data_IF_664337761910
#
_entry.id   IF_664337761910
#
_cell.length_a   1.000
_cell.length_b   1.000
_cell.length_c   1.000
_cell.angle_alpha   90.00
_cell.angle_beta   90.00
_cell.angle_gamma   90.00
#
_symmetry.space_group_name_H-M   'P 1'
#
loop_
_entity.id
_entity.type
_entity.pdbx_description
1 polymer ?
#
# COMPACT_ATOMS: atom_id res chain seq x y z
N UNK A 1 6.00 34.27 -6.24
CA UNK A 1 5.75 33.15 -6.94
C UNK A 1 6.47 31.79 -6.59
N UNK A 2 5.69 31.04 -5.89
CA UNK A 2 6.37 29.78 -5.53
C UNK A 2 6.57 29.08 -6.30
N UNK A 3 7.31 28.09 -7.09
CA UNK A 3 7.53 27.18 -8.02
C UNK A 3 6.62 26.19 -7.09
N UNK A 4 5.61 25.73 -7.37
CA UNK A 4 4.98 24.37 -6.79
C UNK A 4 5.91 23.01 -7.40
N UNK A 5 6.35 22.52 -6.54
CA UNK A 5 7.44 21.51 -6.90
C UNK A 5 7.04 20.49 -7.18
N UNK A 6 6.67 19.74 -8.92
CA UNK A 6 6.35 19.08 -9.07
C UNK A 6 6.65 17.51 -8.79
N UNK A 7 6.37 16.99 -7.43
CA UNK A 7 6.41 15.73 -7.13
C UNK A 7 5.10 14.82 -7.52
N UNK A 8 5.58 14.32 -8.98
CA UNK A 8 4.68 13.75 -9.94
C UNK A 8 4.09 12.37 -8.67
N UNK A 9 2.85 11.70 -8.82
CA UNK A 9 2.54 10.75 -8.14
C UNK A 9 3.70 9.40 -8.60
N UNK A 10 4.06 9.53 -9.66
CA UNK A 10 5.05 8.67 -9.83
C UNK A 10 5.81 8.02 -9.34
N UNK A 11 6.23 9.29 -8.19
CA UNK A 11 7.20 9.24 -7.25
C UNK A 11 6.84 8.12 -6.05
N UNK A 12 5.61 8.21 -5.70
CA UNK A 12 4.90 7.72 -4.88
C UNK A 12 5.62 6.02 -4.99
N UNK A 13 5.24 5.29 -6.33
CA UNK A 13 5.06 3.98 -6.80
C UNK A 13 6.89 3.31 -6.85
N UNK A 14 8.08 4.57 -6.16
CA UNK A 14 8.65 4.00 -6.49
C UNK A 14 9.68 3.44 -5.26
N UNK A 15 8.90 3.70 -4.20
CA UNK A 15 9.42 3.78 -2.57
C UNK A 15 9.41 2.40 -2.65
N UNK A 16 10.33 2.57 -1.52
CA UNK A 16 10.84 1.06 -1.36
C UNK A 16 9.81 -0.10 -1.00
N UNK A 17 8.95 0.61 0.13
CA UNK A 17 7.89 0.17 0.75
C UNK A 17 6.27 -0.26 -0.23
N UNK A 18 6.28 0.49 -1.21
CA UNK A 18 5.16 0.21 -2.07
C UNK A 18 5.53 -0.17 -3.19
N UNK A 19 7.03 -0.20 -3.74
CA UNK A 19 7.23 -1.24 -4.50
C UNK A 19 7.48 -2.06 -4.44
N UNK A 20 7.69 -2.98 -3.09
CA UNK A 20 7.83 -4.35 -2.81
C UNK A 20 6.39 -4.91 -2.45
N UNK A 21 5.28 -4.05 -1.84
CA UNK A 21 3.82 -4.11 -1.85
C UNK A 21 3.42 -4.60 -3.07
N UNK A 22 3.70 -3.67 -3.96
CA UNK A 22 3.13 -3.85 -5.81
C UNK A 22 3.75 -5.31 -6.28
N UNK A 23 4.53 -5.75 -5.86
CA UNK A 23 5.62 -6.61 -6.60
C UNK A 23 5.09 -7.92 -5.51
N UNK A 24 4.66 -8.03 -4.95
CA UNK A 24 4.25 -9.44 -3.98
C UNK A 24 2.50 -9.36 -4.39
N UNK A 25 1.96 -7.94 -4.68
CA UNK A 25 0.72 -8.80 -5.22
C UNK A 25 0.31 -8.82 -6.25
N UNK A 26 1.24 -8.35 -7.62
CA UNK A 26 1.60 -8.90 -8.59
C UNK A 26 1.72 -10.27 -8.56
N UNK A 27 2.77 -10.74 -7.88
CA UNK A 27 3.39 -12.18 -7.76
C UNK A 27 2.33 -13.04 -7.39
N UNK A 28 1.27 -12.37 -6.91
CA UNK A 28 -0.42 -13.66 -6.10
C UNK A 28 -1.46 -12.59 -7.23
N UNK A 29 -1.36 -12.55 -8.20
CA UNK A 29 -2.25 -12.43 -9.32
C UNK A 29 -3.53 -11.65 -8.88
N UNK A 30 -3.20 -9.95 -8.17
CA UNK A 30 -4.00 -9.38 -7.73
C UNK A 30 -3.50 -8.52 -9.82
N UNK A 31 -4.67 -8.53 -10.08
CA UNK A 31 -5.21 -7.69 -11.52
C UNK A 31 -4.74 -6.04 -11.04
N UNK A 32 -5.43 -5.76 -10.06
CA UNK A 32 -5.87 -4.16 -10.12
C UNK A 32 -5.50 -3.67 -8.12
N UNK A 33 -4.59 -2.92 -8.25
CA UNK A 33 -4.79 -2.29 -6.80
C UNK A 33 -4.70 -0.42 -7.11
N UNK A 34 -4.92 0.02 -6.09
CA UNK A 34 -5.44 1.40 -5.64
C UNK A 34 -4.54 1.94 -5.02
N UNK A 35 -3.72 2.84 -4.81
CA UNK A 35 -3.59 3.40 -3.22
C UNK A 35 -4.04 4.64 -3.06
N UNK A 36 -4.80 4.70 -1.78
CA UNK A 36 -5.49 4.88 -0.81
C UNK A 36 -5.09 5.84 0.18
N UNK A 37 -5.81 6.88 0.93
CA UNK A 37 -5.20 7.25 2.33
C UNK A 37 -4.57 8.02 2.38
N UNK A 38 -3.82 8.35 3.62
CA UNK A 38 -3.00 8.92 4.22
C UNK A 38 -1.69 9.12 3.26
N UNK A 39 -1.30 8.27 2.45
CA UNK A 39 -0.25 8.40 1.34
C UNK A 39 -0.28 8.95 0.27
N UNK A 40 -2.10 9.02 -0.31
CA UNK A 40 -2.09 9.95 -1.66
C UNK A 40 -2.02 11.18 -0.73
N UNK A 41 -2.46 11.57 -0.17
CA UNK A 41 -2.53 12.53 0.62
C UNK A 41 -1.28 13.72 0.59
N UNK A 42 -0.22 12.50 1.94
CA UNK A 42 1.15 13.44 1.88
C UNK A 42 1.93 13.22 0.83
N UNK A 43 1.77 12.38 -0.82
CA UNK A 43 2.59 12.55 -1.89
C UNK A 43 1.96 14.10 -2.13
N UNK A 44 0.63 14.13 -2.49
CA UNK A 44 0.34 15.43 -2.86
C UNK A 44 0.78 16.61 -2.31
N UNK A 45 0.49 16.86 -0.82
CA UNK A 45 1.43 17.57 -0.39
C UNK A 45 3.10 17.59 -0.39
N UNK A 46 3.81 16.77 -1.17
CA UNK A 46 5.27 16.48 -0.92
C UNK A 46 5.65 16.33 0.28
N UNK A 47 4.92 15.65 1.02
CA UNK A 47 5.13 15.19 2.65
C UNK A 47 5.34 14.06 2.96
N UNK A 48 5.67 13.02 1.80
CA UNK A 48 5.78 11.56 2.53
C UNK A 48 7.18 11.21 3.35
N UNK A 49 6.72 10.62 4.26
CA UNK A 49 7.72 9.84 5.38
C UNK A 49 8.40 8.62 4.62
N UNK A 50 9.09 8.32 5.26
CA UNK A 50 10.34 7.07 4.82
C UNK A 50 9.44 5.69 5.03
N UNK A 51 8.77 5.49 5.79
CA UNK A 51 7.55 4.35 5.95
C UNK A 51 6.80 4.74 6.47
N UNK A 52 5.89 5.11 5.41
CA UNK A 52 4.16 5.79 5.18
C UNK A 52 3.47 4.63 5.84
N UNK A 53 2.45 4.32 6.11
CA UNK A 53 1.12 3.84 5.97
C UNK A 53 0.88 3.61 4.50
N UNK A 54 0.65 2.07 4.04
CA UNK A 54 0.25 2.10 2.86
C UNK A 54 -1.07 1.68 2.68
N UNK A 55 -2.27 2.22 2.13
CA UNK A 55 -3.68 1.95 2.44
C UNK A 55 -4.23 1.72 0.82
N UNK A 56 -4.36 0.38 0.64
CA UNK A 56 -5.37 -0.22 -0.64
C UNK A 56 -6.33 -0.48 -0.55
N UNK A 57 -7.05 -0.64 -1.87
CA UNK A 57 -8.31 -0.69 -2.35
C UNK A 57 -8.35 -1.44 -3.28
N UNK A 58 -8.77 -2.86 -3.34
CA UNK A 58 -8.78 -3.70 -4.25
C UNK A 58 -10.28 -3.83 -4.71
N UNK A 59 -10.25 -4.75 -6.08
CA UNK A 59 -11.75 -5.14 -6.35
C UNK A 59 -12.30 -6.45 -5.47
N UNK A 60 -11.62 -7.43 -5.08
CA UNK A 60 -11.61 -8.12 -4.34
C UNK A 60 -10.71 -8.33 -3.54
N UNK A 61 -10.80 -8.38 -2.06
CA UNK A 61 -10.28 -8.95 -0.56
C UNK A 61 -10.46 -9.64 -0.10
N UNK A 62 -9.48 -10.50 1.15
CA UNK A 62 -9.91 -11.91 1.48
C UNK A 62 -8.68 -11.67 2.69
N UNK A 63 -9.21 -12.15 3.77
CA UNK A 63 -8.24 -13.12 4.68
C UNK A 63 -6.65 -13.96 4.42
N UNK A 64 -7.51 -14.41 3.52
CA UNK A 64 -6.22 -15.40 2.89
C UNK A 64 -5.29 -14.59 1.98
N UNK A 65 -5.76 -13.26 1.00
CA UNK A 65 -4.91 -12.42 0.15
C UNK A 65 -4.21 -11.56 1.26
N UNK A 66 -4.40 -10.88 2.30
CA UNK A 66 -3.86 -10.62 3.68
C UNK A 66 -2.75 -11.68 4.09
N UNK A 67 -3.11 -12.53 4.11
CA UNK A 67 -2.34 -13.69 5.13
C UNK A 67 -1.37 -14.11 3.51
N UNK A 68 -1.06 -14.23 2.33
CA UNK A 68 -0.61 -14.57 1.65
C UNK A 68 0.30 -13.31 1.09
N UNK A 69 -0.21 -12.25 1.24
CA UNK A 69 1.09 -10.90 1.35
C UNK A 69 1.76 -10.78 2.35
N UNK A 70 1.47 -11.19 3.70
CA UNK A 70 1.99 -10.92 4.99
C UNK A 70 3.06 -11.72 4.56
N UNK A 71 2.67 -13.23 4.17
CA UNK A 71 3.70 -14.47 4.27
C UNK A 71 4.81 -13.94 2.95
N UNK A 72 4.23 -13.12 1.80
CA UNK A 72 5.42 -13.10 1.09
C UNK A 72 6.34 -11.91 1.50
N UNK A 73 6.07 -10.72 2.70
CA UNK A 73 6.45 -9.45 3.27
C UNK A 73 7.70 -10.17 4.18
N UNK A 74 7.26 -11.69 4.50
CA UNK A 74 7.58 -12.31 6.09
C UNK A 74 7.37 -11.38 7.50
N UNK A 75 5.77 -10.68 7.35
CA UNK A 75 5.19 -10.56 7.89
C UNK A 75 3.64 -11.16 8.92
N UNK A 76 2.40 -10.31 9.40
CA UNK A 76 1.84 -10.80 9.77
C UNK A 76 -0.13 -10.00 9.27
N UNK A 77 -0.80 -10.92 9.45
CA UNK A 77 -2.40 -10.32 8.86
C UNK A 77 -3.42 -10.66 9.47
N UNK A 78 -4.16 -9.69 10.07
CA UNK A 78 -5.57 -10.07 10.90
C UNK A 78 -6.41 -8.99 10.14
N UNK A 79 -7.53 -9.12 10.26
CA UNK A 79 -8.74 -8.17 10.06
C UNK A 79 -9.50 -7.35 10.86
N UNK A 80 -9.56 -6.46 10.26
CA UNK A 80 -9.85 -5.05 11.29
C UNK A 80 -11.77 -5.20 10.81
N UNK A 81 -11.99 -5.39 9.83
CA UNK A 81 -13.67 -5.51 10.10
C UNK A 81 -13.80 -6.46 8.84
N UNK A 82 -14.30 -8.13 8.74
CA UNK A 82 -14.40 -8.82 8.45
C UNK A 82 -15.95 -8.70 7.68
N UNK A 83 -16.91 -7.99 7.71
CA UNK A 83 -18.02 -7.61 7.01
C UNK A 83 -17.80 -6.54 5.91
N UNK A 84 -16.89 -5.65 6.40
CA UNK A 84 -16.26 -4.66 5.54
C UNK A 84 -14.98 -5.05 4.12
N UNK A 85 -14.47 -6.42 4.59
CA UNK A 85 -13.45 -6.69 3.89
C UNK A 85 -12.24 -6.13 3.99
N UNK A 86 -12.22 -5.91 5.42
CA UNK A 86 -10.80 -4.50 5.43
C UNK A 86 -9.99 -5.36 6.60
N UNK A 87 -8.86 -5.86 5.94
CA UNK A 87 -7.53 -6.30 6.29
C UNK A 87 -6.35 -5.49 7.02
N UNK A 88 -5.26 -5.63 7.56
CA UNK A 88 -4.04 -5.26 7.88
C UNK A 88 -3.23 -6.22 7.98
N UNK A 89 -2.21 -5.82 6.86
CA UNK A 89 -0.91 -7.08 6.97
C UNK A 89 -0.08 -5.56 7.54
N UNK A 90 0.95 -6.46 8.42
CA UNK A 90 1.73 -5.65 9.11
C UNK A 90 3.23 -6.33 8.78
N UNK A 91 4.73 -5.61 8.34
CA UNK A 91 5.78 -6.41 8.29
C UNK A 91 6.94 -5.47 8.36
N UNK A 92 8.35 -5.91 8.51
CA UNK A 92 9.33 -5.01 8.88
C UNK A 92 9.86 -3.93 7.44
N UNK A 93 8.97 -2.85 7.72
CA UNK A 93 9.16 -2.16 6.29
C UNK A 93 8.05 -1.11 5.83
N UNK A 94 7.24 -1.68 6.95
CA UNK A 94 5.74 -0.46 7.26
C UNK A 94 4.84 -1.45 6.88
#
# INVERSE_FOLDING_TARGET
>A
MERISQNSPASALDMPGVSRVRDALSGLGAKKAHLVGGITRDAALGKIRLRPDIDLALPQTSLVLARALAKALGGSAFALDEGEGAYRVAWEGG
#
